data_IF_010603993032
#
_entry.id   IF_010603993032
#
_cell.length_a   1.000
_cell.length_b   1.000
_cell.length_c   1.000
_cell.angle_alpha   90.00
_cell.angle_beta   90.00
_cell.angle_gamma   90.00
#
_symmetry.space_group_name_H-M   'P 1'
#
loop_
_entity.id
_entity.type
_entity.pdbx_description
1 polymer ?
#
# COMPACT_ATOMS: atom_id res chain seq x y z
N UNK A 1 -1.88 -4.93 -8.92
CA UNK A 1 -0.55 -3.66 -9.06
C UNK A 1 -1.09 -2.34 -9.57
N UNK A 2 -1.30 -1.88 -11.12
CA UNK A 2 -2.03 -0.87 -11.33
C UNK A 2 -3.37 -0.21 -10.48
N UNK A 3 -3.94 -1.42 -10.00
CA UNK A 3 -4.99 -0.55 -9.89
C UNK A 3 -5.03 0.44 -8.22
N UNK A 4 -3.86 -0.35 -7.58
CA UNK A 4 -3.67 -0.11 -6.46
C UNK A 4 -2.97 1.52 -6.60
N UNK A 5 -2.14 1.55 -7.60
CA UNK A 5 -1.60 2.96 -8.11
C UNK A 5 -2.04 3.59 -8.46
N UNK A 6 -3.41 3.72 -8.98
CA UNK A 6 -4.82 4.45 -9.48
C UNK A 6 -5.29 5.00 -8.33
N UNK A 7 -5.38 4.02 -7.19
CA UNK A 7 -6.30 4.28 -5.92
C UNK A 7 -5.26 5.02 -5.38
N UNK A 8 -3.85 5.14 -4.70
CA UNK A 8 -3.08 5.83 -4.31
C UNK A 8 -2.98 7.09 -4.74
N UNK A 9 -2.65 7.39 -6.11
CA UNK A 9 -3.18 8.80 -6.49
C UNK A 9 -4.35 9.33 -6.54
N UNK A 10 -5.65 9.16 -6.38
CA UNK A 10 -6.64 9.56 -6.31
C UNK A 10 -7.05 9.66 -4.89
N UNK A 11 -6.57 8.98 -3.87
CA UNK A 11 -6.62 9.14 -2.41
C UNK A 11 -5.70 10.58 -1.89
N UNK A 12 -4.61 10.28 -2.97
CA UNK A 12 -3.23 11.64 -2.36
C UNK A 12 -3.57 13.11 -3.15
N UNK A 13 -4.35 12.85 -4.13
CA UNK A 13 -5.23 13.98 -5.05
C UNK A 13 -6.35 14.78 -4.13
N UNK A 14 -7.31 13.63 -3.42
CA UNK A 14 -8.27 14.12 -2.28
C UNK A 14 -7.71 14.74 -1.42
N UNK A 15 -6.72 14.19 -0.47
CA UNK A 15 -6.45 14.53 0.36
C UNK A 15 -5.44 16.43 0.40
N UNK A 16 -4.53 16.51 -0.98
CA UNK A 16 -3.82 17.52 -1.01
C UNK A 16 -5.07 18.58 -1.38
N UNK A 17 -6.54 18.24 -1.69
CA UNK A 17 -7.70 19.52 -1.13
C UNK A 17 -7.96 19.86 -0.10
N UNK A 18 -7.86 19.02 0.93
CA UNK A 18 -8.35 19.39 2.38
C UNK A 18 -6.96 19.45 3.22
N UNK A 19 -5.68 19.80 2.73
CA UNK A 19 -4.65 20.16 3.44
C UNK A 19 -4.84 21.71 4.27
N UNK A 20 -5.02 21.68 5.14
CA UNK A 20 -4.75 23.50 5.45
C UNK A 20 -2.94 24.05 5.97
N UNK A 21 -3.41 25.13 5.79
CA UNK A 21 -1.87 25.54 5.83
C UNK A 21 -1.51 25.88 6.73
N UNK A 22 -0.85 25.44 8.05
CA UNK A 22 -0.37 25.26 9.44
C UNK A 22 0.38 24.25 9.56
N UNK A 23 0.06 22.97 8.73
CA UNK A 23 1.58 21.97 9.44
C UNK A 23 2.47 21.43 8.08
N UNK A 24 3.53 21.14 8.57
CA UNK A 24 4.99 20.87 7.42
C UNK A 24 3.57 19.46 7.54
N UNK A 25 3.95 18.65 5.83
CA UNK A 25 3.07 17.59 5.51
C UNK A 25 4.74 16.45 6.24
N UNK A 26 3.90 15.05 6.89
CA UNK A 26 4.54 14.29 7.70
C UNK A 26 6.07 14.04 7.05
N UNK A 27 6.04 13.66 5.64
CA UNK A 27 7.38 13.42 5.08
C UNK A 27 8.18 14.39 5.34
N UNK A 28 7.73 15.42 4.77
CA UNK A 28 8.40 17.04 5.05
C UNK A 28 9.32 17.19 6.63
N UNK A 29 8.58 16.52 7.46
CA UNK A 29 9.06 16.60 8.92
C UNK A 29 9.64 15.51 9.38
N UNK A 30 9.63 14.31 8.49
CA UNK A 30 10.46 13.13 8.80
C UNK A 30 11.76 12.88 7.99
N UNK A 31 12.09 13.72 7.25
CA UNK A 31 13.28 14.20 6.34
C UNK A 31 14.00 14.79 7.21
N UNK A 32 13.69 15.65 8.05
CA UNK A 32 14.50 16.40 8.78
C UNK A 32 14.32 15.71 10.61
N UNK A 33 13.97 14.38 10.64
CA UNK A 33 14.18 13.88 11.90
C UNK A 33 15.31 13.71 12.05
N UNK A 34 16.09 13.87 13.87
CA UNK A 34 17.60 13.17 14.00
C UNK A 34 18.09 11.91 14.01
N UNK A 35 16.71 11.13 13.28
CA UNK A 35 17.42 9.63 13.60
C UNK A 35 17.78 9.44 12.03
N UNK A 36 18.95 8.92 11.44
CA UNK A 36 19.34 9.27 10.71
C UNK A 36 18.81 7.99 9.66
N UNK A 37 18.27 6.78 10.57
CA UNK A 37 17.50 6.03 9.82
C UNK A 37 15.88 6.56 9.06
N UNK A 38 15.69 7.23 9.80
CA UNK A 38 14.39 7.97 9.55
C UNK A 38 14.69 8.91 8.47
N UNK A 39 15.32 9.68 8.80
CA UNK A 39 15.87 10.68 7.48
C UNK A 39 16.09 10.11 6.58
N UNK A 40 16.95 9.08 5.70
CA UNK A 40 17.38 8.46 5.11
C UNK A 40 16.06 7.74 4.91
N UNK A 41 15.22 6.92 5.21
CA UNK A 41 14.26 6.03 4.79
C UNK A 41 13.03 6.91 4.08
N UNK A 42 12.82 8.65 4.75
CA UNK A 42 11.70 9.08 4.42
C UNK A 42 12.39 9.90 2.89
N UNK A 43 13.58 9.88 2.93
CA UNK A 43 14.46 10.32 1.81
C UNK A 43 14.16 9.65 0.39
N UNK A 44 14.50 7.91 1.18
CA UNK A 44 14.52 7.49 -0.30
C UNK A 44 12.70 7.40 -0.70
N UNK A 45 11.72 7.43 0.33
CA UNK A 45 10.14 7.59 -0.37
C UNK A 45 10.00 8.79 -1.38
N UNK A 46 10.07 9.77 -0.50
CA UNK A 46 10.61 10.94 -1.54
C UNK A 46 10.72 11.30 -2.76
N UNK A 47 12.51 10.53 -2.76
CA UNK A 47 12.86 10.04 -4.13
C UNK A 47 11.67 9.21 -4.89
N UNK A 48 11.67 8.04 -4.62
CA UNK A 48 10.51 7.25 -5.00
C UNK A 48 9.45 7.42 -6.16
N UNK A 49 8.97 8.49 -4.96
CA UNK A 49 7.82 9.21 -5.54
C UNK A 49 8.27 10.31 -6.81
N UNK A 50 8.87 11.16 -6.34
CA UNK A 50 9.46 11.75 -7.59
C UNK A 50 9.48 11.52 -9.06
N UNK A 51 10.63 10.29 -9.05
CA UNK A 51 10.54 9.39 -9.90
C UNK A 51 9.47 8.67 -11.04
N UNK A 52 7.89 8.74 -10.15
CA UNK A 52 6.70 8.58 -10.55
C UNK A 52 5.77 9.90 -11.03
N UNK A 53 6.13 11.08 -10.88
CA UNK A 53 5.79 12.19 -11.86
C UNK A 53 6.69 12.33 -13.36
N UNK A 54 6.16 12.50 -14.11
CA UNK A 54 6.98 13.31 -15.17
C UNK A 54 6.70 14.36 -14.96
N UNK A 55 7.82 15.79 -16.57
CA UNK A 55 7.93 16.41 -16.30
C UNK A 55 6.02 17.82 -16.60
N UNK A 56 5.61 17.06 -16.57
CA UNK A 56 3.80 17.55 -16.18
C UNK A 56 3.02 17.32 -15.17
N UNK A 57 3.45 16.47 -14.05
CA UNK A 57 3.19 16.01 -13.38
C UNK A 57 2.32 14.73 -12.92
N UNK A 58 2.10 14.28 -14.40
CA UNK A 58 1.18 12.73 -14.54
C UNK A 58 2.08 11.44 -13.83
N UNK A 59 1.63 11.02 -13.69
CA UNK A 59 1.69 9.29 -12.59
C UNK A 59 2.15 8.48 -13.83
N UNK A 60 3.52 8.55 -13.44
CA UNK A 60 4.30 7.32 -14.20
C UNK A 60 4.35 6.19 -13.59
N UNK A 61 4.49 5.14 -14.14
CA UNK A 61 4.39 3.33 -13.86
C UNK A 61 5.59 3.22 -14.31
N UNK A 62 6.77 2.64 -13.34
CA UNK A 62 8.17 2.67 -13.50
C UNK A 62 8.52 0.85 -13.27
N UNK A 63 9.08 -0.09 -14.52
CA UNK A 63 9.04 -1.54 -14.11
C UNK A 63 9.14 -1.71 -13.04
N UNK A 64 9.98 -1.59 -12.00
CA UNK A 64 10.20 -1.58 -11.03
C UNK A 64 8.95 -1.70 -9.87
N UNK A 65 8.08 -1.39 -10.48
CA UNK A 65 6.63 -1.33 -9.48
C UNK A 65 5.60 -2.38 -9.87
N UNK A 66 6.26 -3.88 -10.59
CA UNK A 66 5.75 -4.61 -11.35
C UNK A 66 6.31 -5.69 -10.46
N UNK A 67 5.44 -7.00 -10.27
CA UNK A 67 6.02 -8.36 -10.04
C UNK A 67 7.00 -8.74 -10.88
N UNK A 68 7.75 -9.25 -10.65
CA UNK A 68 8.99 -9.48 -11.57
C UNK A 68 8.66 -10.45 -12.84
N UNK A 69 7.60 -11.31 -12.66
CA UNK A 69 7.05 -11.99 -13.83
C UNK A 69 6.14 -11.72 -14.62
N UNK A 70 5.49 -10.25 -13.88
CA UNK A 70 4.69 -9.58 -15.11
C UNK A 70 5.98 -8.64 -15.36
N UNK A 71 7.00 -8.07 -15.08
CA UNK A 71 8.08 -7.39 -16.27
C UNK A 71 8.32 -8.25 -16.83
N UNK A 72 8.94 -9.94 -16.50
CA UNK A 72 9.37 -11.04 -17.77
C UNK A 72 8.26 -10.72 -18.81
N UNK A 73 7.05 -11.17 -18.37
CA UNK A 73 6.10 -11.38 -19.48
C UNK A 73 5.88 -9.74 -20.00
N UNK A 74 5.76 -8.78 -19.32
CA UNK A 74 5.33 -7.79 -20.39
C UNK A 74 6.45 -7.32 -21.23
N UNK A 75 8.21 -7.43 -21.02
CA UNK A 75 8.84 -6.83 -21.69
C UNK A 75 9.21 -7.80 -23.12
N UNK A 76 9.16 -9.01 -22.85
CA UNK A 76 8.97 -10.02 -24.33
C UNK A 76 8.04 -9.88 -24.95
N UNK A 77 6.84 -9.76 -24.31
CA UNK A 77 5.63 -8.93 -25.41
C UNK A 77 5.76 -8.15 -26.21
N UNK A 78 6.13 -7.13 -25.58
CA UNK A 78 6.63 -5.88 -26.10
C UNK A 78 7.59 -6.18 -27.58
N UNK A 79 8.87 -6.61 -27.12
CA UNK A 79 9.66 -7.43 -27.91
C UNK A 79 9.17 -8.18 -29.01
N UNK A 80 8.41 -9.43 -28.91
CA UNK A 80 7.87 -9.60 -29.84
C UNK A 80 7.10 -8.88 -30.43
N UNK A 81 6.65 -8.23 -30.32
CA UNK A 81 5.01 -6.80 -30.83
C UNK A 81 6.39 -6.25 -32.01
N UNK A 82 7.32 -6.05 -31.39
CA UNK A 82 8.25 -4.86 -31.92
C UNK A 82 9.32 -5.61 -33.11
N UNK A 83 9.40 -7.00 -33.07
CA UNK A 83 10.65 -7.69 -34.13
C UNK A 83 9.60 -7.80 -35.11
N UNK A 84 10.69 -7.42 -35.97
CA UNK A 84 10.32 -7.01 -37.61
C UNK A 84 10.36 -8.37 -38.10
N UNK A 85 10.81 -9.38 -38.06
CA UNK A 85 10.97 -10.44 -38.82
C UNK A 85 11.61 -11.77 -37.37
N UNK A 86 11.52 -12.75 -38.06
CA UNK A 86 11.82 -13.86 -37.19
C UNK A 86 13.22 -13.82 -37.22
N UNK A 87 14.27 -13.51 -38.52
CA UNK A 87 15.74 -13.41 -38.56
C UNK A 87 16.26 -12.29 -37.45
N UNK A 88 15.21 -10.95 -37.06
CA UNK A 88 15.64 -10.26 -35.81
C UNK A 88 15.39 -10.94 -34.31
N UNK A 89 14.83 -11.64 -34.16
CA UNK A 89 14.33 -12.59 -32.74
C UNK A 89 15.35 -12.34 -31.92
N UNK A 90 16.27 -13.36 -32.17
CA UNK A 90 17.61 -13.15 -31.23
C UNK A 90 17.95 -11.93 -30.17
N UNK A 91 17.86 -10.76 -31.48
CA UNK A 91 18.61 -9.74 -31.26
C UNK A 91 17.18 -9.35 -30.15
N UNK A 92 16.01 -8.86 -30.46
CA UNK A 92 15.05 -8.15 -29.34
C UNK A 92 14.61 -9.43 -28.02
N UNK A 93 14.52 -10.66 -28.39
CA UNK A 93 14.75 -11.25 -27.43
C UNK A 93 15.95 -11.20 -26.06
N UNK A 94 17.42 -10.69 -26.55
CA UNK A 94 18.24 -10.44 -25.86
C UNK A 94 18.27 -9.05 -25.52
N UNK A 95 17.73 -8.17 -26.36
CA UNK A 95 17.24 -6.86 -25.48
C UNK A 95 16.35 -6.78 -24.10
N UNK A 96 14.93 -8.10 -24.77
CA UNK A 96 14.01 -8.13 -23.85
C UNK A 96 14.65 -8.34 -22.65
N UNK A 97 16.26 -9.21 -22.27
CA UNK A 97 17.18 -10.20 -21.44
C UNK A 97 17.29 -8.82 -20.44
N UNK A 98 18.35 -8.17 -21.06
CA UNK A 98 18.91 -7.06 -20.65
C UNK A 98 18.02 -5.73 -19.99
N UNK A 99 16.52 -5.63 -20.94
CA UNK A 99 15.73 -4.80 -19.92
C UNK A 99 15.06 -5.41 -18.32
N UNK A 100 15.35 -6.37 -18.29
CA UNK A 100 14.79 -7.51 -17.42
C UNK A 100 15.73 -7.34 -16.01
N UNK A 101 16.83 -7.22 -16.36
CA UNK A 101 18.32 -7.36 -15.86
C UNK A 101 18.56 -5.86 -15.19
N UNK A 102 18.05 -4.88 -16.06
CA UNK A 102 18.44 -3.79 -15.66
C UNK A 102 17.19 -3.62 -14.60
N UNK A 103 16.00 -3.77 -14.52
CA UNK A 103 15.44 -3.22 -13.50
C UNK A 103 15.69 -3.20 -12.26
N UNK A 104 15.50 -2.23 -11.59
CA UNK A 104 16.25 -2.01 -9.90
C UNK A 104 14.82 -1.90 -9.06
N UNK A 105 14.48 -2.94 -8.43
CA UNK A 105 13.14 -3.60 -7.30
C UNK A 105 13.77 -2.84 -5.90
N UNK A 106 14.84 -2.81 -5.66
CA UNK A 106 15.57 -2.06 -4.34
C UNK A 106 14.62 -0.74 -4.81
N UNK A 107 14.73 0.10 -5.73
CA UNK A 107 14.05 1.35 -6.48
C UNK A 107 12.69 1.83 -5.68
N UNK A 108 11.58 0.28 -5.83
CA UNK A 108 9.92 0.41 -5.86
C UNK A 108 9.64 0.96 -4.65
N UNK A 109 8.69 2.21 -4.74
CA UNK A 109 7.81 2.43 -4.02
C UNK A 109 7.57 1.80 -2.89
N UNK A 110 7.03 0.60 -2.58
CA UNK A 110 6.63 -0.42 -2.09
C UNK A 110 7.30 -0.26 -0.99
N UNK A 111 9.17 -0.50 -1.64
CA UNK A 111 10.59 -1.25 -0.57
C UNK A 111 10.98 0.09 -0.25
N UNK A 112 10.71 1.58 -0.36
CA UNK A 112 10.79 2.76 0.40
C UNK A 112 9.21 3.07 1.46
N UNK A 113 8.76 2.58 0.98
CA UNK A 113 7.86 2.41 2.25
C UNK A 113 7.06 1.40 3.50
N UNK A 114 7.91 0.45 2.67
CA UNK A 114 8.27 -0.57 3.70
C UNK A 114 9.36 -0.26 4.70
N UNK A 115 10.22 0.09 4.21
CA UNK A 115 11.61 0.45 5.19
C UNK A 115 11.08 1.70 6.01
N UNK A 116 10.56 2.78 5.26
CA UNK A 116 9.93 4.08 5.91
C UNK A 116 9.12 3.31 7.89
N UNK A 117 8.16 2.38 7.24
CA UNK A 117 7.80 1.66 8.08
C UNK A 117 8.34 1.29 9.38
N UNK A 118 9.45 0.39 8.62
CA UNK A 118 10.52 -0.31 9.40
C UNK A 118 11.43 0.62 10.24
N UNK A 119 11.69 1.81 9.78
CA UNK A 119 12.87 2.87 10.77
C UNK A 119 11.83 3.55 11.14
N UNK A 120 10.12 3.39 11.39
CA UNK A 120 8.99 3.93 12.39
C UNK A 120 8.75 3.26 13.92
N UNK A 121 9.15 2.12 13.82
CA UNK A 121 8.91 1.17 14.89
C UNK A 121 9.67 1.87 15.85
N UNK A 122 8.81 2.07 16.76
CA UNK A 122 8.91 2.99 18.08
C UNK A 122 7.95 2.06 19.36
N UNK A 123 7.45 1.17 18.91
CA UNK A 123 6.04 0.76 19.92
C UNK A 123 4.35 1.37 19.61
N UNK A 124 3.64 0.89 20.42
CA UNK A 124 2.64 0.66 20.11
C UNK A 124 1.81 1.88 20.17
N UNK A 125 2.07 2.96 20.87
CA UNK A 125 1.50 4.44 21.81
C UNK A 125 2.03 5.17 20.21
N UNK A 126 3.09 5.10 19.79
CA UNK A 126 3.86 6.00 18.78
C UNK A 126 3.18 5.66 17.33
N UNK A 127 3.14 4.55 17.00
CA UNK A 127 2.96 3.87 15.74
C UNK A 127 1.05 4.22 15.92
N UNK A 128 -0.08 4.22 16.70
CA UNK A 128 -1.04 4.50 17.13
C UNK A 128 -1.18 6.12 15.92
N UNK A 129 -0.42 7.50 16.26
CA UNK A 129 -0.21 8.76 16.37
C UNK A 129 0.44 8.68 14.74
N UNK A 130 1.42 7.83 14.48
CA UNK A 130 1.83 7.61 13.30
C UNK A 130 0.85 7.66 12.19
N UNK A 131 -0.13 6.17 12.42
CA UNK A 131 -1.14 6.16 11.53
C UNK A 131 -2.34 7.36 11.51
N UNK A 132 -2.92 7.81 12.55
CA UNK A 132 -3.41 8.46 12.31
C UNK A 132 -2.59 9.95 11.80
N UNK A 133 -1.49 10.37 11.60
CA UNK A 133 -0.95 11.57 11.01
C UNK A 133 -0.82 10.73 9.59
N UNK A 134 -0.40 10.16 9.25
CA UNK A 134 -0.29 9.34 8.04
C UNK A 134 -1.87 8.83 7.52
N UNK A 135 -3.06 8.72 7.87
CA UNK A 135 -4.12 8.34 7.31
C UNK A 135 -4.89 10.19 7.24
N UNK A 136 -4.60 10.83 8.11
CA UNK A 136 -5.14 12.79 7.99
C UNK A 136 -4.25 13.24 6.70
N UNK A 137 -3.30 12.64 6.43
CA UNK A 137 -2.74 13.36 5.40
C UNK A 137 -2.56 12.75 4.00
N UNK A 138 -3.74 11.53 3.65
CA UNK A 138 -3.85 10.90 3.07
C UNK A 138 -2.87 9.98 2.52
N UNK A 139 -1.50 9.48 3.22
CA UNK A 139 -0.46 8.53 3.16
C UNK A 139 -1.38 7.11 3.37
N UNK A 140 -2.15 6.82 2.44
CA UNK A 140 -2.88 5.60 2.73
C UNK A 140 -1.66 4.19 2.59
N UNK A 141 -0.66 4.78 1.64
CA UNK A 141 0.53 3.12 1.52
C UNK A 141 1.27 3.44 2.85
N UNK A 142 1.50 4.23 3.75
CA UNK A 142 2.31 4.38 4.71
C UNK A 142 1.42 4.11 5.96
N UNK A 143 0.23 4.48 5.73
CA UNK A 143 -0.85 3.55 6.72
C UNK A 143 -0.95 2.55 7.05
N UNK A 144 -1.19 1.86 6.08
CA UNK A 144 -1.52 0.30 5.27
C UNK A 144 -0.39 -0.85 5.96
N UNK A 145 0.96 0.04 5.13
CA UNK A 145 2.16 -0.76 5.84
C UNK A 145 2.37 -0.99 7.28
N UNK A 146 2.25 0.23 8.27
CA UNK A 146 2.39 0.95 9.84
C UNK A 146 1.53 -0.66 10.33
N UNK A 147 0.29 -0.48 10.07
CA UNK A 147 -0.97 -1.36 10.22
C UNK A 147 -0.91 -3.05 9.81
N UNK A 148 -0.31 -3.16 8.53
CA UNK A 148 0.33 -4.64 8.20
C UNK A 148 1.11 -4.91 9.10
N UNK A 149 2.17 -4.20 9.36
CA UNK A 149 3.58 -4.72 10.36
C UNK A 149 3.05 -5.11 11.50
N UNK A 150 2.26 -4.30 12.49
CA UNK A 150 1.66 -4.22 13.51
C UNK A 150 0.55 -5.35 13.76
N UNK A 151 -0.35 -5.48 12.91
CA UNK A 151 -1.62 -6.41 12.68
C UNK A 151 -0.53 -8.26 12.30
N UNK A 152 0.61 -8.06 11.71
CA UNK A 152 1.71 -8.71 11.42
C UNK A 152 0.67 -9.68 10.25
N UNK A 153 -0.08 -8.97 9.10
CA UNK A 153 -0.59 -8.98 8.17
C UNK A 153 0.22 -8.74 6.76
N UNK A 154 0.26 -8.92 5.79
CA UNK A 154 0.61 -8.62 4.52
C UNK A 154 0.56 -7.35 4.01
N UNK A 155 0.93 -6.05 3.52
CA UNK A 155 1.21 -4.93 3.11
C UNK A 155 -0.31 -4.76 2.27
N UNK A 156 -0.70 -5.68 1.14
CA UNK A 156 -0.97 -5.64 0.16
C UNK A 156 -2.58 -6.44 1.18
N UNK A 157 -2.78 -6.94 1.91
CA UNK A 157 -4.21 -7.65 2.61
C UNK A 157 -4.81 -6.21 3.48
N UNK A 158 -3.85 -5.65 4.03
CA UNK A 158 -4.21 -4.00 4.71
C UNK A 158 -4.52 -3.17 3.87
N UNK A 159 -3.76 -2.88 2.80
CA UNK A 159 -4.55 -2.08 1.54
C UNK A 159 -5.71 -2.65 0.79
N UNK A 160 -6.48 -3.80 0.88
CA UNK A 160 -7.48 -4.25 0.30
C UNK A 160 -8.53 -3.37 1.57
N UNK A 161 -8.03 -3.70 2.18
CA UNK A 161 -9.49 -3.82 4.08
C UNK A 161 -9.47 -1.85 3.89
N UNK A 162 -8.03 -1.07 3.38
CA UNK A 162 -7.75 0.01 3.65
C UNK A 162 -9.23 0.80 2.39
N UNK A 163 -9.02 0.15 1.71
CA UNK A 163 -10.08 0.32 -0.02
C UNK A 163 -11.02 0.03 0.47
N UNK A 164 -11.60 -1.19 0.92
CA UNK A 164 -12.73 -2.18 0.97
C UNK A 164 -13.32 -1.98 1.80
N UNK A 165 -14.03 -0.64 2.15
CA UNK A 165 -14.57 -0.14 3.81
C UNK A 165 -15.98 -0.81 3.21
N UNK A 166 -16.72 -1.12 2.54
CA UNK A 166 -18.10 -1.43 1.92
C UNK A 166 -18.40 -3.08 3.17
N UNK A 167 -17.58 -3.45 3.93
CA UNK A 167 -17.89 -4.78 4.52
C UNK A 167 -17.62 -4.34 5.90
N UNK A 168 -17.07 -3.32 6.42
CA UNK A 168 -16.66 -3.22 8.24
C UNK A 168 -14.95 -3.32 7.68
N UNK A 169 -14.68 -3.02 6.54
CA UNK A 169 -13.17 -3.55 6.47
C UNK A 169 -12.09 -2.29 7.39
N UNK A 170 -12.93 -1.40 7.74
CA UNK A 170 -12.18 -0.41 8.12
C UNK A 170 -12.08 -0.84 10.05
N UNK A 171 -12.91 -0.66 10.14
CA UNK A 171 -13.47 -1.33 11.89
C UNK A 171 -12.40 -2.97 12.02
N UNK A 172 -12.64 -4.27 11.16
CA UNK A 172 -11.57 -5.07 11.49
C UNK A 172 -10.55 -5.11 11.51
N UNK A 173 -9.59 -3.91 9.92
CA UNK A 173 -8.36 -3.63 10.45
C UNK A 173 -8.08 -2.93 11.84
N UNK A 174 -8.79 -1.75 11.68
CA UNK A 174 -8.09 -0.87 13.22
C UNK A 174 -8.11 -2.19 14.52
N UNK A 175 -9.04 -3.02 14.58
CA UNK A 175 -9.27 -4.10 15.32
C UNK A 175 -8.26 -5.28 15.33
N UNK A 176 -7.66 -5.77 13.81
CA UNK A 176 -6.61 -6.71 13.79
C UNK A 176 -5.08 -5.71 14.22
N UNK A 177 -5.43 -4.77 14.08
CA UNK A 177 -3.84 -3.91 14.48
C UNK A 177 -3.71 -3.38 15.67
N UNK A 178 -4.99 -3.54 16.79
CA UNK A 178 -4.95 -3.55 17.87
C UNK A 178 -5.42 -1.20 18.22
N UNK A 179 -5.96 -1.11 17.36
CA UNK A 179 -5.89 0.76 18.05
C UNK A 179 -6.60 1.06 19.01
N UNK A 180 -6.51 1.93 19.38
CA UNK A 180 -7.75 2.28 20.16
C UNK A 180 -8.78 3.55 19.60
N UNK A 181 -9.56 3.29 20.47
CA UNK A 181 -10.93 3.46 19.89
C UNK A 181 -10.73 5.00 19.26
N UNK A 182 -10.14 6.24 19.63
CA UNK A 182 -9.90 7.26 18.97
C UNK A 182 -8.99 7.22 17.68
N UNK A 183 -7.57 6.56 17.27
CA UNK A 183 -7.24 6.11 16.61
C UNK A 183 -8.15 5.35 15.73
N UNK A 184 -8.35 4.47 16.00
CA UNK A 184 -9.88 3.63 14.67
C UNK A 184 -10.78 4.57 14.30
N UNK A 185 -11.37 5.27 15.27
CA UNK A 185 -12.12 6.45 14.52
C UNK A 185 -11.71 7.53 13.78
N UNK A 186 -10.72 7.77 14.11
CA UNK A 186 -9.90 9.22 12.89
C UNK A 186 -9.25 8.15 11.91
N UNK A 187 -8.80 6.86 11.71
CA UNK A 187 -8.43 5.98 10.61
C UNK A 187 -9.96 5.84 9.57
N UNK A 188 -11.05 5.67 10.24
CA UNK A 188 -12.44 5.66 9.89
C UNK A 188 -12.91 6.67 9.12
N UNK A 189 -12.77 7.89 9.95
CA UNK A 189 -13.31 9.13 8.72
C UNK A 189 -12.65 9.04 7.83
N UNK A 190 -10.74 9.00 8.24
CA UNK A 190 -10.01 9.85 6.99
C UNK A 190 -10.45 8.76 5.57
N UNK A 191 -10.33 7.43 5.97
CA UNK A 191 -10.76 6.63 4.68
C UNK A 191 -12.06 6.23 4.09
N UNK A 192 -13.15 6.24 5.31
CA UNK A 192 -14.42 5.99 4.79
C UNK A 192 -14.84 6.96 4.15
N UNK A 193 -14.73 8.24 4.28
CA UNK A 193 -15.07 9.36 3.32
C UNK A 193 -15.02 9.35 1.90
N UNK A 194 -13.36 8.29 1.58
CA UNK A 194 -12.70 8.21 0.32
C UNK A 194 -13.73 7.08 -0.36
N UNK A 195 -14.17 5.73 0.55
CA UNK A 195 -14.81 4.94 -0.10
C UNK A 195 -16.37 4.96 -0.58
N UNK A 196 -16.72 5.56 0.03
CA UNK A 196 -18.29 6.23 -0.03
C UNK A 196 -19.42 5.16 -0.08
N UNK A 197 -18.85 4.15 0.96
CA UNK A 197 -19.44 3.02 1.35
C UNK A 197 -20.57 2.51 2.58
N UNK A 198 -19.74 3.35 3.61
CA UNK A 198 -19.92 2.94 5.16
C UNK A 198 -20.20 4.17 6.00
N UNK A 199 -21.71 4.22 6.33
CA UNK A 199 -21.41 5.50 7.72
C UNK A 199 -20.47 5.37 8.56
N UNK A 200 -19.31 6.33 9.10
CA UNK A 200 -18.32 6.48 10.27
C UNK A 200 -19.19 5.97 11.36
N UNK A 201 -20.49 6.05 11.43
CA UNK A 201 -21.46 5.52 12.79
C UNK A 201 -21.19 3.92 12.86
N UNK A 202 -21.78 3.62 11.82
CA UNK A 202 -22.06 2.10 11.13
C UNK A 202 -20.60 1.24 11.63
N UNK A 203 -19.60 1.80 11.10
CA UNK A 203 -17.86 1.44 10.76
C UNK A 203 -17.73 1.35 12.57
N UNK A 204 -17.75 2.27 13.21
CA UNK A 204 -17.75 2.79 14.52
C UNK A 204 -18.51 1.44 15.85
N UNK A 205 -19.72 1.58 15.61
CA UNK A 205 -20.42 0.56 15.98
C UNK A 205 -19.80 -1.28 15.99
N UNK A 206 -19.45 -1.17 14.98
CA UNK A 206 -19.18 -2.53 14.61
C UNK A 206 -17.65 -2.50 14.97
N UNK A 207 -16.83 -1.75 15.11
CA UNK A 207 -15.68 -1.56 15.62
C UNK A 207 -15.76 -1.88 17.71
N UNK A 208 -16.91 -1.27 17.88
CA UNK A 208 -17.28 -1.57 19.12
C UNK A 208 -18.16 -2.97 19.45
N UNK A 209 -18.15 -3.05 18.41
CA UNK A 209 -19.25 -4.86 18.75
C UNK A 209 -18.31 -6.11 18.36
N UNK A 210 -16.75 -5.57 17.67
CA UNK A 210 -16.00 -7.30 17.33
C UNK A 210 -15.25 -7.43 18.33
N UNK A 211 -15.43 -8.91 18.65
CA UNK A 211 -14.96 -9.66 19.70
C UNK A 211 -13.44 -9.99 19.53
N UNK A 212 -12.67 -10.48 20.82
CA UNK A 212 -11.52 -10.84 20.20
C UNK A 212 -11.43 -11.74 19.89
N UNK A 213 -12.82 -13.21 19.62
CA UNK A 213 -12.40 -14.35 18.69
C UNK A 213 -12.74 -14.40 17.42
N UNK A 214 -13.23 -13.38 16.69
CA UNK A 214 -13.59 -12.88 15.65
C UNK A 214 -12.54 -12.39 15.06
N UNK A 215 -11.70 -10.99 16.13
CA UNK A 215 -10.22 -10.24 15.49
C UNK A 215 -9.35 -12.16 15.12
N UNK A 216 -9.38 -12.61 16.17
CA UNK A 216 -8.11 -13.30 16.07
C UNK A 216 -9.04 -14.57 15.18
N UNK A 217 -9.68 -14.65 15.05
CA UNK A 217 -10.26 -15.43 13.32
C UNK A 217 -9.52 -15.21 12.34
N UNK A 218 -9.50 -13.51 12.04
CA UNK A 218 -9.68 -13.02 11.03
C UNK A 218 -8.38 -12.61 10.77
N UNK A 219 -7.49 -12.51 11.64
CA UNK A 219 -5.81 -12.72 11.84
C UNK A 219 -5.66 -13.76 11.61
N UNK A 220 -5.57 -15.01 11.58
CA UNK A 220 -5.32 -16.06 11.12
C UNK A 220 -5.75 -16.74 10.33
N UNK A 221 -7.06 -16.02 9.65
CA UNK A 221 -6.70 -16.13 7.82
C UNK A 221 -5.97 -14.89 7.21
N UNK A 222 -6.20 -14.16 7.64
CA UNK A 222 -5.12 -13.17 6.93
C UNK A 222 -3.35 -13.37 6.83
N UNK A 223 -3.19 -13.86 8.13
CA UNK A 223 -1.72 -14.35 8.35
C UNK A 223 -1.28 -15.85 7.02
N UNK A 224 -2.13 -15.73 6.59
CA UNK A 224 -2.15 -16.99 5.85
C UNK A 224 -1.62 -16.77 4.80
N UNK A 225 -0.86 -17.72 3.99
CA UNK A 225 0.13 -17.36 2.65
C UNK A 225 -1.40 -17.18 1.59
N UNK A 226 -1.03 -15.87 0.85
CA UNK A 226 -1.85 -15.35 -0.23
C UNK A 226 -2.85 -16.74 -1.05
N UNK A 227 -1.28 -17.14 -1.78
CA UNK A 227 -1.53 -18.48 -2.53
C UNK A 227 -2.53 -19.50 -2.01
N UNK A 228 -2.55 -19.94 -0.66
CA UNK A 228 -3.27 -20.80 -0.06
C UNK A 228 -4.80 -20.19 0.10
N UNK A 229 -4.99 -18.78 0.86
CA UNK A 229 -6.23 -18.37 1.07
C UNK A 229 -7.13 -18.44 -0.73
N UNK A 230 -6.16 -17.96 -1.56
CA UNK A 230 -6.66 -18.25 -3.47
C UNK A 230 -7.16 -19.33 -3.45
N UNK A 231 -6.69 -20.74 -3.15
CA UNK A 231 -7.04 -21.84 -3.17
C UNK A 231 -7.83 -22.20 -2.88
N UNK A 232 -7.76 -21.73 -1.79
CA UNK A 232 -9.02 -22.42 -0.64
C UNK A 232 -10.41 -22.08 -0.93
N UNK A 233 -10.16 -20.46 -1.33
CA UNK A 233 -11.77 -20.05 -1.83
C UNK A 233 -12.07 -20.58 -3.39
N UNK A 234 -11.44 -21.20 -4.37
CA UNK A 234 -11.42 -21.74 -5.30
C UNK A 234 -11.99 -22.85 -5.20
N UNK A 235 -11.73 -23.77 -4.20
CA UNK A 235 -11.74 -25.10 -3.75
C UNK A 235 -13.64 -24.99 -3.00
N UNK A 236 -13.61 -23.91 -2.41
CA UNK A 236 -14.71 -24.20 -1.98
C UNK A 236 -16.06 -23.35 -2.76
N UNK A 237 -15.86 -22.89 -3.88
CA UNK A 237 -16.50 -21.81 -4.96
C UNK A 237 -16.72 -23.41 -6.01
N UNK A 238 -16.04 -24.18 -6.40
CA UNK A 238 -16.02 -25.35 -7.51
C UNK A 238 -16.44 -26.72 -6.88
N UNK A 239 -17.45 -26.67 -5.37
CA UNK A 239 -18.03 -27.42 -4.99
C UNK A 239 -19.59 -27.50 -4.91
N UNK A 240 -19.96 -26.39 -5.01
CA UNK A 240 -20.96 -26.01 -5.24
C UNK A 240 -21.90 -25.77 -6.30
#
# INVERSE_FOLDING_TARGET
>A
MMLRRADEHRIASAFASHAGPRRLPLLSRLVGDPSPAIASAAMALVIARGRRRDGFGQPRIELSDLAKDDVIALVHAVAAAMCPSGAAEAVYAGAAEQTVESVRYEEALDRAVEQLAAALDQGPDKEDRLIEEASGEGEAALAAQIIARRAGITSQAAWDHLLDAGDGGLALLARMAGLGRQSAARLIADFGALTGTASIEDEMARFDTLDEKEVAVALAHWRLPRPFRIARTLVRNGNG
#
